data_IF_937388558184
#
_entry.id   IF_937388558184
#
_cell.length_a   1.000
_cell.length_b   1.000
_cell.length_c   1.000
_cell.angle_alpha   90.00
_cell.angle_beta   90.00
_cell.angle_gamma   90.00
#
_symmetry.space_group_name_H-M   'P 1'
#
loop_
_entity.id
_entity.type
_entity.pdbx_description
1 polymer ?
#
# COMPACT_ATOMS: atom_id res chain seq x y z
N UNK A 1 22.61 -0.57 35.98
CA UNK A 1 22.43 -0.46 34.07
C UNK A 1 21.46 0.34 33.91
N UNK A 2 20.83 1.28 33.05
CA UNK A 2 20.49 2.54 32.75
C UNK A 2 19.44 1.60 31.83
N UNK A 3 18.57 1.99 31.78
CA UNK A 3 17.10 1.13 31.33
C UNK A 3 17.24 2.02 29.49
N UNK A 4 16.90 1.59 29.06
CA UNK A 4 17.32 2.61 27.88
C UNK A 4 15.32 3.10 27.27
N UNK A 5 15.37 4.24 26.97
CA UNK A 5 13.78 5.07 27.17
C UNK A 5 13.46 3.81 26.36
N UNK A 6 11.80 3.85 26.77
CA UNK A 6 11.04 2.90 25.55
C UNK A 6 11.47 3.86 24.49
N UNK A 7 10.71 3.09 23.32
CA UNK A 7 10.41 4.23 22.09
C UNK A 7 9.31 4.32 22.38
N UNK A 8 9.00 5.86 22.20
CA UNK A 8 7.17 5.97 21.75
C UNK A 8 6.56 5.38 21.01
N UNK A 9 5.61 5.02 21.16
CA UNK A 9 4.21 4.44 19.97
C UNK A 9 4.58 4.90 18.73
N UNK A 10 4.11 4.22 17.52
CA UNK A 10 4.18 5.06 16.57
C UNK A 10 3.17 5.47 16.22
N UNK A 11 3.06 6.57 15.69
CA UNK A 11 1.32 7.44 15.33
C UNK A 11 0.94 6.96 14.18
N UNK A 12 -0.45 6.69 14.11
CA UNK A 12 -1.39 6.36 13.45
C UNK A 12 -0.95 7.22 12.09
N UNK A 13 -0.94 6.70 10.95
CA UNK A 13 -0.81 7.00 9.79
C UNK A 13 -1.17 8.23 9.23
N UNK A 14 -3.00 7.86 9.34
CA UNK A 14 -3.88 8.79 8.61
C UNK A 14 -4.03 10.41 9.73
N UNK A 15 -3.08 10.35 10.71
CA UNK A 15 -2.79 11.41 11.56
C UNK A 15 -1.46 12.28 10.99
N UNK A 16 -0.62 11.91 10.00
CA UNK A 16 0.19 12.01 9.40
C UNK A 16 0.48 12.97 8.50
N UNK A 17 0.94 14.02 7.85
CA UNK A 17 0.66 14.40 6.59
C UNK A 17 1.72 13.75 5.54
N UNK A 18 0.82 13.15 5.02
CA UNK A 18 1.20 12.05 3.97
C UNK A 18 1.47 13.01 2.61
N UNK A 19 2.29 12.50 1.20
CA UNK A 19 1.96 12.80 0.25
C UNK A 19 0.35 11.91 -0.31
N UNK A 20 -0.07 12.67 -1.85
CA UNK A 20 -1.40 12.14 -1.94
C UNK A 20 -2.28 13.41 -1.89
N UNK A 21 -3.54 12.58 -1.68
CA UNK A 21 -4.86 12.91 -1.11
C UNK A 21 -5.93 12.44 -0.36
N UNK A 22 -6.69 12.88 0.05
CA UNK A 22 -7.99 12.63 0.95
C UNK A 22 -9.12 12.40 0.26
N UNK A 23 -8.85 12.72 -1.52
CA UNK A 23 -9.81 12.52 -2.33
C UNK A 23 -9.99 10.93 -3.13
N UNK A 24 -10.92 10.86 -3.73
CA UNK A 24 -10.73 9.48 -4.40
C UNK A 24 -10.71 9.84 -6.33
N UNK A 25 -9.71 9.87 -6.13
CA UNK A 25 -8.92 10.17 -7.37
C UNK A 25 -7.34 9.41 -7.46
N UNK A 26 -6.89 9.19 -8.31
CA UNK A 26 -5.50 8.46 -8.71
C UNK A 26 -4.18 9.49 -8.51
N UNK A 27 -3.61 9.34 -7.74
CA UNK A 27 -2.37 9.94 -7.00
C UNK A 27 -0.99 9.14 -7.78
N UNK A 28 -0.16 10.14 -8.14
CA UNK A 28 1.02 9.43 -8.60
C UNK A 28 1.69 9.49 -7.07
N UNK A 29 2.27 8.42 -7.19
CA UNK A 29 3.15 7.73 -5.76
C UNK A 29 4.94 8.66 -5.90
N UNK A 30 5.25 9.37 -5.41
CA UNK A 30 6.62 9.89 -5.58
C UNK A 30 7.59 8.89 -5.33
N UNK A 31 8.98 8.97 -5.79
CA UNK A 31 9.98 7.82 -6.05
C UNK A 31 10.80 7.92 -4.71
N UNK A 32 10.31 8.70 -3.61
CA UNK A 32 10.96 8.77 -2.19
C UNK A 32 9.44 8.78 -1.21
N UNK A 33 8.46 8.88 -1.76
CA UNK A 33 7.66 8.56 -0.84
C UNK A 33 7.34 7.02 0.07
N UNK A 34 7.49 6.57 1.32
CA UNK A 34 7.06 5.40 1.87
C UNK A 34 5.58 4.89 1.61
N UNK A 35 4.88 5.91 2.05
CA UNK A 35 3.28 6.11 2.43
C UNK A 35 2.76 7.42 1.17
N UNK A 36 1.70 6.44 0.76
CA UNK A 36 1.22 7.83 -0.05
C UNK A 36 -0.28 7.73 0.14
N UNK A 37 -1.45 8.41 0.86
CA UNK A 37 -2.74 8.57 0.48
C UNK A 37 -3.42 8.41 -0.77
N UNK A 38 -4.60 8.06 -0.71
CA UNK A 38 -5.50 8.51 -2.30
C UNK A 38 -6.66 8.00 -1.47
N UNK A 39 -7.53 8.75 -1.16
CA UNK A 39 -9.29 8.41 -0.90
C UNK A 39 -9.22 8.05 0.48
N UNK A 40 -9.28 6.51 0.44
CA UNK A 40 -9.77 5.90 2.02
C UNK A 40 -8.86 5.22 2.66
N UNK A 41 -7.66 4.98 1.53
CA UNK A 41 -6.24 4.28 1.49
C UNK A 41 -4.95 5.04 1.74
N UNK A 42 -4.31 4.38 2.83
CA UNK A 42 -3.36 4.39 2.41
C UNK A 42 -2.35 3.04 1.94
N UNK A 43 -0.83 3.45 1.38
CA UNK A 43 -0.80 2.37 0.82
C UNK A 43 0.75 2.63 0.99
N UNK A 44 1.61 1.23 1.07
CA UNK A 44 3.46 1.64 1.18
C UNK A 44 3.27 -0.02 1.59
N UNK A 45 5.01 -0.10 1.60
CA UNK A 45 5.75 0.66 1.39
C UNK A 45 6.82 0.42 -0.03
N UNK A 46 6.40 1.95 -0.51
CA UNK A 46 6.57 1.88 -1.87
C UNK A 46 8.53 1.70 -1.93
N UNK A 47 8.84 2.48 -1.18
CA UNK A 47 10.28 2.37 -1.20
C UNK A 47 10.74 1.40 -1.30
N UNK A 48 10.76 0.41 -0.07
CA UNK A 48 10.82 -0.94 0.14
C UNK A 48 10.54 -2.08 -0.84
N UNK A 49 8.79 -1.85 -1.31
CA UNK A 49 8.66 -2.51 -2.52
C UNK A 49 9.56 -2.02 -4.15
N UNK A 50 9.60 -1.07 -4.36
CA UNK A 50 10.42 -0.56 -5.34
C UNK A 50 12.32 -1.13 -5.29
N UNK A 51 12.56 -1.43 -3.94
CA UNK A 51 13.88 -2.02 -3.90
C UNK A 51 14.07 -3.19 -3.93
N UNK A 52 13.01 -4.12 -3.71
CA UNK A 52 12.74 -5.39 -3.53
C UNK A 52 12.10 -6.17 -4.69
N UNK A 53 11.80 -4.76 -5.67
CA UNK A 53 10.64 -5.70 -6.97
C UNK A 53 12.32 -6.26 -8.17
N UNK A 54 11.33 -7.58 -8.85
CA UNK A 54 12.58 -7.73 -9.39
C UNK A 54 11.54 -8.79 -10.14
N UNK A 55 11.42 -8.18 -11.77
CA UNK A 55 10.11 -8.74 -12.70
C UNK A 55 10.59 -10.38 -12.45
N UNK A 56 12.07 -10.96 -12.63
CA UNK A 56 12.37 -12.15 -12.82
C UNK A 56 12.49 -13.18 -10.91
N UNK A 57 12.38 -12.41 -10.54
CA UNK A 57 12.41 -13.50 -9.43
C UNK A 57 11.15 -14.11 -8.32
N UNK A 58 10.00 -13.40 -8.81
CA UNK A 58 8.72 -14.10 -8.72
C UNK A 58 8.46 -12.84 -7.58
N UNK A 59 6.99 -13.08 -6.89
CA UNK A 59 6.21 -12.46 -6.46
C UNK A 59 6.56 -12.12 -4.30
N UNK A 60 7.39 -12.68 -4.36
CA UNK A 60 7.52 -12.83 -2.33
C UNK A 60 8.18 -11.63 -2.37
N UNK A 61 9.07 -11.32 -2.97
CA UNK A 61 9.99 -10.15 -2.62
C UNK A 61 9.76 -8.55 -2.18
N UNK A 62 9.04 -7.93 -3.47
CA UNK A 62 8.46 -6.82 -3.22
C UNK A 62 6.95 -7.10 -2.47
N UNK A 63 6.55 -6.68 -0.91
CA UNK A 63 5.39 -6.64 -0.40
C UNK A 63 5.02 -4.96 -0.39
N UNK A 64 3.27 -4.98 -1.04
CA UNK A 64 3.00 -3.56 -0.29
C UNK A 64 1.49 -4.57 0.59
N UNK A 65 1.24 -2.72 1.99
CA UNK A 65 0.50 -3.38 2.77
C UNK A 65 -0.79 -1.83 2.47
N UNK A 66 -1.96 -1.96 3.02
CA UNK A 66 -2.99 -1.33 3.01
C UNK A 66 -3.39 -1.04 3.82
N UNK A 67 -3.68 0.51 4.43
CA UNK A 67 -4.38 1.37 5.47
C UNK A 67 -5.67 1.72 5.22
N UNK A 68 -6.83 0.94 5.55
CA UNK A 68 -8.14 1.66 5.21
C UNK A 68 -8.38 2.12 6.52
N UNK A 69 -8.80 3.61 6.14
CA UNK A 69 -9.30 5.12 7.06
C UNK A 69 -10.48 4.56 7.86
N UNK A 70 -11.43 3.43 7.18
CA UNK A 70 -12.65 2.43 7.95
C UNK A 70 -12.66 0.80 7.65
N UNK A 71 -11.77 0.21 8.38
CA UNK A 71 -11.76 -1.06 8.18
C UNK A 71 -13.04 -2.02 8.28
N UNK A 72 -13.24 -3.08 7.72
CA UNK A 72 -14.55 -3.36 7.54
C UNK A 72 -13.95 -5.41 7.92
N UNK A 73 -14.29 -5.73 8.72
CA UNK A 73 -13.65 -7.22 9.36
C UNK A 73 -14.08 -8.21 8.09
N UNK A 74 -15.11 -8.16 7.64
CA UNK A 74 -15.61 -9.12 6.76
C UNK A 74 -14.92 -9.39 4.90
N UNK A 75 -14.74 -7.70 4.79
CA UNK A 75 -14.01 -7.19 3.10
C UNK A 75 -12.67 -7.45 2.98
N UNK A 76 -12.29 -8.25 2.33
CA UNK A 76 -11.19 -8.62 1.13
C UNK A 76 -11.14 -7.32 0.71
N UNK A 77 -9.47 -6.87 0.51
CA UNK A 77 -8.75 -6.24 -0.23
C UNK A 77 -8.95 -6.77 -2.21
N UNK A 78 -9.30 -6.22 -2.40
CA UNK A 78 -8.46 -6.39 -4.23
C UNK A 78 -8.48 -4.78 -4.55
N UNK A 79 -6.91 -5.71 -5.30
CA UNK A 79 -6.27 -4.29 -6.40
C UNK A 79 -6.22 -5.09 -7.56
N UNK A 80 -6.99 -3.87 -8.42
CA UNK A 80 -6.59 -3.91 -9.76
C UNK A 80 -5.67 -2.88 -10.33
N UNK A 81 -4.45 -4.04 -10.94
CA UNK A 81 -3.20 -3.04 -11.57
C UNK A 81 -3.66 -3.03 -12.82
N UNK A 82 -3.00 -1.98 -13.34
CA UNK A 82 -3.50 -1.59 -15.07
C UNK A 82 -1.99 -0.69 -15.82
N UNK A 83 -1.73 -1.19 -16.52
CA UNK A 83 -0.33 -0.94 -17.25
C UNK A 83 -0.30 -1.10 -18.68
N UNK A 84 0.27 -0.39 -19.76
CA UNK A 84 0.17 -1.03 -21.03
C UNK A 84 -0.95 -1.31 -21.99
N UNK A 85 -2.33 -1.68 -21.17
CA UNK A 85 -3.26 -2.59 -21.81
C UNK A 85 -3.44 -3.79 -21.33
N UNK A 86 -2.30 -4.05 -20.05
CA UNK A 86 -2.75 -5.50 -19.54
C UNK A 86 -3.45 -5.36 -17.96
N UNK A 87 -3.85 -5.93 -17.72
CA UNK A 87 -4.56 -5.91 -16.43
C UNK A 87 -4.49 -7.24 -15.78
N UNK A 88 -3.55 -6.95 -13.93
CA UNK A 88 -3.37 -7.74 -12.99
C UNK A 88 -4.56 -7.28 -12.06
N UNK A 89 -5.21 -8.47 -11.50
CA UNK A 89 -5.82 -7.81 -10.42
C UNK A 89 -5.52 -9.38 -8.88
N UNK A 90 -5.13 -8.66 -7.92
CA UNK A 90 -4.69 -9.34 -6.59
C UNK A 90 -5.53 -9.60 -5.21
N UNK A 91 -6.09 -9.86 -5.14
CA UNK A 91 -6.65 -10.55 -3.66
C UNK A 91 -5.79 -10.15 -2.41
N UNK A 92 -5.89 -9.47 -1.19
CA UNK A 92 -5.55 -10.02 -0.18
C UNK A 92 -6.44 -10.18 0.75
N UNK A 93 -6.34 -11.46 1.86
CA UNK A 93 -7.34 -11.79 2.98
C UNK A 93 -7.93 -11.07 3.93
N UNK A 94 -7.80 -11.85 5.21
CA UNK A 94 -7.99 -10.90 6.33
C UNK A 94 -6.93 -9.83 6.47
N UNK A 95 -7.45 -8.66 7.73
CA UNK A 95 -7.13 -7.76 8.39
C UNK A 95 -5.82 -8.66 8.95
N UNK A 96 -5.15 -7.80 9.11
CA UNK A 96 -3.49 -7.98 10.20
C UNK A 96 -4.07 -6.38 10.97
N UNK A 97 -3.41 -6.33 11.94
CA UNK A 97 -2.48 -5.39 12.51
C UNK A 97 -1.31 -5.00 12.54
N UNK A 98 -0.74 -3.57 12.34
CA UNK A 98 0.36 -3.23 12.73
C UNK A 98 0.99 -3.46 13.80
N UNK A 99 2.06 -2.56 13.61
CA UNK A 99 2.99 -2.30 15.19
C UNK A 99 2.56 -1.00 15.50
N UNK A 100 1.63 0.05 14.99
CA UNK A 100 1.24 0.87 15.19
C UNK A 100 -0.01 0.66 15.86
N UNK A 101 -0.53 -0.43 15.84
CA UNK A 101 -1.99 -0.85 16.44
C UNK A 101 -3.08 -0.53 15.26
N UNK A 102 -2.86 -0.42 13.72
CA UNK A 102 -3.73 0.43 12.74
C UNK A 102 -3.91 -1.19 12.18
N UNK A 103 -5.28 -1.39 11.80
CA UNK A 103 -5.93 -2.71 11.18
C UNK A 103 -5.04 -2.38 9.88
N UNK A 104 -4.47 -3.64 8.91
CA UNK A 104 -3.94 -3.29 7.23
C UNK A 104 -4.03 -4.72 6.68
N UNK A 105 -4.03 -4.26 5.17
CA UNK A 105 -4.21 -5.66 4.80
C UNK A 105 -2.58 -6.13 4.07
N UNK A 106 -1.78 -6.80 4.64
CA UNK A 106 -0.50 -6.91 3.89
C UNK A 106 -1.41 -7.61 2.81
N UNK A 107 -0.35 -7.55 1.60
CA UNK A 107 -0.42 -7.97 0.09
C UNK A 107 0.82 -8.14 -0.46
N UNK A 108 0.86 -9.16 -1.44
CA UNK A 108 1.79 -9.92 -2.55
C UNK A 108 1.24 -9.22 -3.68
N UNK A 109 1.96 -8.09 -4.26
CA UNK A 109 1.47 -7.59 -5.92
C UNK A 109 2.72 -7.83 -6.69
N UNK A 110 3.04 -8.60 -7.47
CA UNK A 110 3.65 -9.08 -8.04
C UNK A 110 3.58 -8.27 -9.57
N UNK A 111 3.88 -7.37 -9.51
CA UNK A 111 3.61 -6.48 -10.68
C UNK A 111 4.67 -6.82 -12.21
N UNK A 112 4.51 -7.67 -13.70
CA UNK A 112 5.20 -8.25 -14.17
C UNK A 112 6.29 -7.49 -14.87
N UNK A 113 6.15 -6.07 -14.87
CA UNK A 113 7.05 -5.60 -15.69
C UNK A 113 7.19 -4.10 -15.14
N UNK A 114 8.38 -3.72 -15.86
CA UNK A 114 8.47 -1.78 -15.37
C UNK A 114 7.76 -1.05 -16.16
N UNK A 115 7.52 -0.29 -15.71
CA UNK A 115 6.56 0.80 -16.08
C UNK A 115 5.87 1.25 -15.16
N UNK A 116 4.24 2.66 -15.40
CA UNK A 116 3.81 2.73 -14.61
C UNK A 116 2.72 2.31 -14.78
N UNK A 117 2.39 1.60 -13.43
CA UNK A 117 0.85 1.21 -13.14
C UNK A 117 0.35 1.61 -12.66
N UNK A 118 -1.41 1.65 -12.49
CA UNK A 118 -2.37 2.54 -11.72
C UNK A 118 -2.64 1.42 -11.02
N UNK A 119 -2.63 1.25 -9.80
CA UNK A 119 -2.83 0.39 -8.50
C UNK A 119 -4.44 0.57 -8.07
N UNK A 120 -5.47 0.27 -8.81
CA UNK A 120 -7.19 0.90 -7.63
C UNK A 120 -7.15 -0.77 -6.57
N UNK A 121 -7.32 0.04 -5.18
CA UNK A 121 -7.51 -0.92 -3.87
C UNK A 121 -9.14 -0.47 -3.82
N UNK A 122 -8.91 -1.70 -3.86
CA UNK A 122 -11.21 -1.82 -2.89
C UNK A 122 -11.22 -3.01 -1.87
N UNK A 123 -11.86 -2.28 -0.84
CA UNK A 123 -12.38 -3.07 0.11
C UNK A 123 -13.72 -2.66 0.88
N UNK A 124 -14.74 -3.38 0.83
CA UNK A 124 -15.85 -2.71 0.66
C UNK A 124 -16.49 -1.62 0.77
N UNK A 125 -17.19 -0.73 0.98
CA UNK A 125 -16.90 0.48 0.49
C UNK A 125 -15.38 1.62 0.30
N UNK A 126 -14.86 1.04 0.87
CA UNK A 126 -13.46 2.06 0.50
C UNK A 126 -12.56 2.19 -0.50
N UNK A 127 -12.24 3.04 -0.72
CA UNK A 127 -11.49 3.21 -2.14
C UNK A 127 -10.06 3.77 -2.03
N UNK A 128 -9.06 3.55 -3.33
CA UNK A 128 -7.99 4.37 -3.77
C UNK A 128 -7.44 4.10 -4.99
N UNK A 129 -6.15 5.01 -5.28
CA UNK A 129 -6.15 5.00 -6.00
C UNK A 129 -4.65 5.52 -6.82
N UNK A 130 -3.56 4.59 -6.84
CA UNK A 130 -1.86 5.05 -6.66
C UNK A 130 -1.28 4.85 -8.27
N UNK A 131 -0.50 5.66 -8.29
CA UNK A 131 0.15 5.94 -9.83
C UNK A 131 1.51 5.16 -9.86
N UNK A 132 2.48 4.14 -9.49
CA UNK A 132 3.24 3.36 -9.07
C UNK A 132 4.28 3.22 -10.62
N UNK A 133 5.21 4.15 -10.49
CA UNK A 133 6.48 3.89 -11.65
C UNK A 133 7.63 2.59 -11.04
N UNK A 134 7.64 1.58 -11.75
CA UNK A 134 8.76 0.67 -11.60
C UNK A 134 9.94 0.80 -12.77
N UNK A 135 11.14 1.22 -12.25
CA UNK A 135 12.03 1.10 -13.40
C UNK A 135 12.96 -0.08 -13.74
#
# INVERSE_FOLDING_TARGET
MPSSPAASPPVPAFQQSLPGSARRECVAVPGDATLVRSGDFIAGDFVEYRRQWHPDLGPDLGKLFWLPARPQLNAALTVTATSGGRTETYSAGSLATNDAGQAMYPSGIPLPAAGTWKLVAQAGDGWGCFELTLL
#
